data_IF_809358217722
#
_entry.id   IF_809358217722
#
_cell.length_a   1.000
_cell.length_b   1.000
_cell.length_c   1.000
_cell.angle_alpha   90.00
_cell.angle_beta   90.00
_cell.angle_gamma   90.00
#
_symmetry.space_group_name_H-M   'P 1'
#
loop_
_entity.id
_entity.type
_entity.pdbx_description
1 polymer ?
#
# COMPACT_ATOMS: atom_id res chain seq x y z
N UNK A 1 19.41 20.45 11.27
CA UNK A 1 18.17 21.16 10.60
C UNK A 1 17.42 20.41 9.95
N UNK A 2 16.85 19.84 10.33
CA UNK A 2 15.81 18.88 9.32
C UNK A 2 15.31 20.08 8.55
N UNK A 3 15.44 20.54 7.03
CA UNK A 3 14.89 21.40 6.15
C UNK A 3 13.46 20.22 5.88
N UNK A 4 12.05 20.72 6.51
CA UNK A 4 10.61 20.56 6.00
C UNK A 4 10.16 20.60 4.72
N UNK A 5 9.96 19.69 3.78
CA UNK A 5 9.30 19.38 2.73
C UNK A 5 8.51 20.92 2.58
N UNK A 6 8.11 21.52 3.80
CA UNK A 6 6.97 22.71 3.81
C UNK A 6 7.96 24.25 2.52
N UNK A 7 9.43 23.81 2.81
CA UNK A 7 9.34 24.76 1.44
C UNK A 7 9.69 24.82 0.28
N UNK A 8 8.65 23.84 -0.36
CA UNK A 8 8.40 23.79 -1.65
C UNK A 8 6.94 23.04 -2.18
N UNK A 9 6.38 22.10 -1.30
CA UNK A 9 5.27 21.12 -0.73
C UNK A 9 4.80 21.17 0.14
N UNK A 10 3.54 21.50 0.39
CA UNK A 10 2.95 21.03 1.70
C UNK A 10 2.45 19.11 1.71
N UNK A 11 2.52 18.57 2.29
CA UNK A 11 2.15 17.49 2.39
C UNK A 11 1.00 16.87 3.35
N UNK A 12 -0.32 16.68 2.15
CA UNK A 12 -2.02 16.57 3.43
C UNK A 12 -1.56 14.72 2.85
N UNK A 13 -1.90 14.34 4.12
CA UNK A 13 -2.26 13.04 4.26
C UNK A 13 -3.52 12.60 4.33
N UNK A 14 -4.07 11.24 3.55
CA UNK A 14 -4.94 10.76 3.24
C UNK A 14 -4.89 9.05 3.51
N UNK A 15 -6.52 8.94 4.31
CA UNK A 15 -6.07 6.93 4.35
C UNK A 15 -7.46 6.82 3.28
N UNK A 16 -6.76 5.93 2.55
CA UNK A 16 -7.39 4.73 1.41
C UNK A 16 -7.85 3.70 1.92
N UNK A 17 -9.17 3.95 2.05
CA UNK A 17 -9.76 2.49 2.55
C UNK A 17 -9.79 1.06 1.62
N UNK A 18 -9.51 0.56 2.42
CA UNK A 18 -9.38 -1.23 2.09
C UNK A 18 -10.75 -1.91 2.79
N UNK A 19 -11.46 -2.52 1.59
CA UNK A 19 -12.36 -3.62 2.20
C UNK A 19 -12.43 -5.30 1.68
N UNK A 20 -13.13 -5.48 2.66
CA UNK A 20 -13.46 -7.27 2.22
C UNK A 20 -14.52 -7.09 1.83
N UNK A 21 -14.58 -8.41 1.33
CA UNK A 21 -16.31 -9.08 0.53
C UNK A 21 -17.31 -8.49 1.23
N UNK A 22 -17.71 -8.27 2.64
CA UNK A 22 -18.64 -7.90 3.14
C UNK A 22 -19.37 -6.55 2.96
N UNK A 23 -17.99 -5.94 2.41
CA UNK A 23 -18.01 -4.16 2.55
C UNK A 23 -17.95 -3.76 4.36
N UNK A 24 -16.79 -4.52 5.15
CA UNK A 24 -15.69 -3.91 6.29
C UNK A 24 -14.54 -3.62 5.73
N UNK A 25 -14.24 -2.56 6.59
CA UNK A 25 -13.50 -2.09 6.54
C UNK A 25 -12.12 -2.88 7.53
N UNK A 26 -11.24 -3.09 6.56
CA UNK A 26 -9.60 -4.30 7.41
C UNK A 26 -8.44 -3.59 7.18
N UNK A 27 -8.36 -2.41 6.51
CA UNK A 27 -7.70 -1.89 6.37
C UNK A 27 -7.11 -0.25 5.77
N UNK A 28 -6.14 0.23 5.88
CA UNK A 28 -6.23 1.81 5.51
C UNK A 28 -4.78 1.79 5.12
N UNK A 29 -4.30 2.69 3.53
CA UNK A 29 -2.88 2.37 3.32
C UNK A 29 -2.83 4.04 3.43
N UNK A 30 -1.58 4.90 3.56
CA UNK A 30 -1.59 6.06 3.97
C UNK A 30 -0.66 6.74 2.94
N UNK A 31 -1.57 7.70 1.98
CA UNK A 31 -1.24 8.28 1.02
C UNK A 31 -0.77 9.95 1.10
N UNK A 32 0.14 10.24 0.18
CA UNK A 32 0.44 12.17 0.88
C UNK A 32 -0.25 12.54 -1.02
N UNK A 33 -0.56 13.34 -0.37
CA UNK A 33 -1.00 14.74 -1.54
C UNK A 33 -0.13 15.88 -1.76
N UNK A 34 0.75 16.51 -2.62
CA UNK A 34 1.33 17.65 -2.34
C UNK A 34 0.48 18.58 -3.11
N UNK A 35 0.12 19.77 -2.50
CA UNK A 35 -0.25 21.05 -2.81
C UNK A 35 1.28 21.80 -2.93
N UNK A 36 1.08 22.55 -3.81
CA UNK A 36 1.77 23.92 -4.26
C UNK A 36 1.52 24.63 -3.19
N UNK A 37 2.64 26.18 -3.24
CA UNK A 37 2.32 26.98 -2.09
C UNK A 37 1.39 28.08 -2.41
N UNK A 38 0.80 27.76 -3.89
CA UNK A 38 -0.56 28.57 -4.20
C UNK A 38 -1.84 27.83 -3.96
N UNK A 39 -1.76 26.87 -3.46
CA UNK A 39 -2.61 25.57 -3.36
C UNK A 39 -3.61 24.98 -4.24
N UNK A 40 -3.19 25.59 -5.37
CA UNK A 40 -3.93 25.64 -6.59
C UNK A 40 -4.20 23.97 -7.36
N UNK A 41 -2.93 23.31 -7.60
CA UNK A 41 -2.36 21.80 -7.43
C UNK A 41 -2.49 21.13 -6.73
N UNK A 42 -2.98 20.08 -6.67
CA UNK A 42 -2.99 19.01 -5.67
C UNK A 42 -2.52 17.89 -6.73
N UNK A 43 -1.30 17.49 -6.42
CA UNK A 43 -0.04 16.24 -7.01
C UNK A 43 -0.29 15.31 -6.76
N UNK A 44 -0.89 14.00 -6.75
CA UNK A 44 -0.45 12.65 -5.97
C UNK A 44 0.77 12.33 -5.94
N UNK A 45 1.31 11.34 -4.87
CA UNK A 45 2.52 10.88 -4.62
C UNK A 45 3.00 10.25 -5.76
N UNK A 46 2.60 9.49 -6.39
CA UNK A 46 2.78 8.50 -7.75
C UNK A 46 3.40 9.31 -8.28
N UNK A 47 2.80 10.81 -8.72
CA UNK A 47 3.69 11.69 -9.81
C UNK A 47 4.55 12.83 -9.42
N UNK A 48 4.85 12.91 -7.71
CA UNK A 48 5.61 13.97 -7.04
C UNK A 48 7.01 12.35 -6.36
N UNK A 49 6.66 11.21 -6.25
CA UNK A 49 7.70 10.59 -5.42
C UNK A 49 9.20 10.04 -6.51
N UNK A 50 9.11 10.21 -7.52
CA UNK A 50 10.42 9.39 -8.42
C UNK A 50 11.15 11.45 -8.42
N UNK A 51 10.17 12.61 -8.03
CA UNK A 51 11.22 13.81 -7.93
C UNK A 51 11.88 14.00 -6.62
N UNK A 52 11.14 13.29 -5.53
CA UNK A 52 11.90 13.25 -4.19
C UNK A 52 13.58 12.58 -4.27
N UNK A 53 13.93 13.77 -3.49
CA UNK A 53 15.09 13.39 -3.37
C UNK A 53 15.31 12.48 -2.00
N UNK A 54 16.19 11.70 -1.88
CA UNK A 54 16.11 10.55 -0.48
C UNK A 54 15.93 11.03 0.52
N UNK A 55 16.41 12.20 1.16
CA UNK A 55 15.97 13.21 2.21
C UNK A 55 14.65 13.23 2.36
N UNK A 56 13.94 14.29 1.32
CA UNK A 56 12.50 14.04 1.37
C UNK A 56 11.78 12.60 1.49
N UNK A 57 12.06 11.61 0.71
CA UNK A 57 11.35 10.63 0.94
C UNK A 57 11.49 9.90 2.30
N UNK A 58 12.51 9.84 3.29
CA UNK A 58 12.51 9.75 4.39
C UNK A 58 12.14 10.77 5.41
N UNK A 59 11.55 11.80 4.95
CA UNK A 59 11.18 12.74 5.64
C UNK A 59 9.64 12.76 5.55
N UNK A 60 9.13 12.46 4.76
CA UNK A 60 7.78 11.67 4.42
C UNK A 60 7.57 10.61 4.93
N UNK A 61 8.18 9.81 4.96
CA UNK A 61 7.86 8.41 5.89
C UNK A 61 7.99 8.59 7.01
N UNK A 62 8.93 9.41 7.83
CA UNK A 62 8.90 9.62 9.06
C UNK A 62 7.92 10.36 9.30
N UNK A 63 7.41 10.91 8.62
CA UNK A 63 5.93 11.89 8.89
C UNK A 63 4.68 11.07 8.90
N UNK A 64 4.59 10.13 7.99
CA UNK A 64 3.96 8.75 7.63
C UNK A 64 3.56 8.31 9.39
N UNK A 65 5.04 7.75 9.88
CA UNK A 65 5.27 6.96 11.18
C UNK A 65 4.30 7.93 12.20
N UNK A 66 4.98 9.18 12.27
CA UNK A 66 4.17 10.21 13.42
C UNK A 66 2.31 9.88 13.22
N UNK A 67 2.12 9.97 12.23
CA UNK A 67 0.85 10.01 11.77
C UNK A 67 0.40 8.23 12.20
N UNK A 68 0.58 7.05 12.42
CA UNK A 68 0.32 6.62 12.67
C UNK A 68 0.29 6.47 14.19
N UNK A 69 1.24 6.90 14.74
CA UNK A 69 1.68 7.78 16.78
C UNK A 69 0.09 7.90 16.70
N UNK A 70 -0.22 9.32 16.34
CA UNK A 70 -1.23 9.40 16.51
C UNK A 70 -2.55 8.91 16.31
N UNK A 71 -2.70 8.18 15.44
CA UNK A 71 -4.19 7.40 14.91
C UNK A 71 -3.94 5.93 15.69
N UNK A 72 -2.79 5.38 16.38
CA UNK A 72 -2.53 3.60 17.00
C UNK A 72 -3.87 3.13 17.48
N UNK A 73 -4.21 3.99 18.52
CA UNK A 73 -5.50 3.65 19.15
C UNK A 73 -7.20 3.16 17.93
N UNK A 74 -7.01 3.89 16.94
CA UNK A 74 -7.88 3.89 16.06
C UNK A 74 -7.29 2.44 15.34
N UNK A 75 -6.48 1.86 14.78
CA UNK A 75 -5.67 0.76 14.15
C UNK A 75 -5.92 -0.62 15.03
N UNK A 76 -5.69 -0.13 16.33
CA UNK A 76 -5.86 -1.52 17.12
C UNK A 76 -6.89 -1.51 17.96
N UNK A 77 -7.54 -0.76 18.43
CA UNK A 77 -9.28 -1.17 18.91
C UNK A 77 -9.89 -1.99 17.55
N UNK A 78 -9.94 -1.29 15.82
CA UNK A 78 -10.93 -1.58 14.94
C UNK A 78 -9.82 -2.95 14.13
N UNK A 79 -8.56 -3.62 14.79
CA UNK A 79 -8.07 -4.25 14.12
C UNK A 79 -7.82 -4.53 12.75
N UNK A 80 -7.37 -2.79 12.38
CA UNK A 80 -7.13 -2.80 11.53
C UNK A 80 -5.59 -2.70 10.64
N UNK A 81 -5.58 -3.08 9.50
CA UNK A 81 -3.71 -2.79 9.01
C UNK A 81 -3.42 -1.58 8.53
N UNK A 82 -2.08 -0.80 8.66
CA UNK A 82 -1.79 0.21 8.09
C UNK A 82 -1.11 0.00 6.66
N UNK A 83 -0.50 -0.02 5.58
CA UNK A 83 0.04 0.32 5.06
C UNK A 83 0.63 1.57 4.54
N UNK A 84 2.08 1.55 4.77
CA UNK A 84 3.07 2.42 4.13
C UNK A 84 3.28 2.04 2.74
N UNK A 85 3.16 2.73 1.79
CA UNK A 85 4.33 2.45 0.76
C UNK A 85 5.85 2.72 1.53
N UNK A 86 6.52 1.76 1.62
CA UNK A 86 8.40 2.13 1.39
C UNK A 86 9.30 2.10 -0.29
N UNK A 87 9.63 3.39 -0.45
CA UNK A 87 10.37 3.69 -1.11
C UNK A 87 11.64 3.33 -1.36
N UNK A 88 12.29 2.31 -2.38
CA UNK A 88 13.73 1.94 -1.95
C UNK A 88 14.38 2.39 -1.40
N UNK A 89 15.06 3.49 -1.77
CA UNK A 89 16.06 4.60 -1.06
C UNK A 89 15.92 4.29 0.54
N UNK A 90 14.73 4.08 0.78
CA UNK A 90 14.04 4.22 2.80
C UNK A 90 14.25 2.48 3.03
N UNK A 91 14.90 1.89 1.86
CA UNK A 91 14.79 0.43 2.43
C UNK A 91 16.24 -0.21 3.08
N UNK A 92 17.26 0.49 2.45
CA UNK A 92 17.91 0.33 3.79
C UNK A 92 18.28 1.01 4.90
N UNK A 93 17.98 2.21 4.83
CA UNK A 93 18.10 2.86 6.01
C UNK A 93 16.67 2.20 7.22
N UNK A 94 15.75 1.79 7.02
CA UNK A 94 14.82 1.69 7.34
C UNK A 94 15.32 0.37 8.54
N UNK A 95 16.62 -0.59 7.79
CA UNK A 95 16.83 -1.37 8.31
C UNK A 95 18.08 -1.16 9.34
N UNK A 96 18.83 0.21 8.68
CA UNK A 96 20.18 0.59 9.16
C UNK A 96 20.46 1.70 10.62
N UNK A 97 19.07 1.94 10.36
CA UNK A 97 18.78 2.61 11.41
C UNK A 97 18.03 2.55 12.46
N UNK A 98 18.87 2.31 13.66
CA UNK A 98 18.06 1.84 15.11
C UNK A 98 16.84 2.66 15.53
N UNK A 99 16.96 3.80 15.05
CA UNK A 99 15.99 4.78 15.77
C UNK A 99 14.72 4.29 15.09
N UNK A 100 14.74 4.65 13.54
CA UNK A 100 13.95 4.55 12.41
C UNK A 100 13.65 3.35 12.62
N UNK A 101 14.16 2.23 12.86
CA UNK A 101 13.82 0.77 12.76
C UNK A 101 12.75 0.51 14.19
N UNK A 102 12.93 1.12 15.47
CA UNK A 102 12.12 0.47 16.75
C UNK A 102 10.94 1.55 16.63
N UNK A 103 10.87 2.47 15.87
CA UNK A 103 9.50 3.40 15.60
C UNK A 103 9.08 2.81 14.79
N UNK A 104 9.12 2.27 13.54
CA UNK A 104 8.37 1.38 12.64
C UNK A 104 8.16 0.03 13.32
N UNK A 105 8.73 -0.51 13.82
CA UNK A 105 7.94 -2.01 14.33
C UNK A 105 7.62 -1.84 15.73
N UNK A 106 7.69 -0.60 16.17
CA UNK A 106 6.89 -0.73 17.22
C UNK A 106 5.09 -0.86 16.70
N UNK A 107 4.83 -0.55 15.89
CA UNK A 107 3.52 -0.31 15.60
C UNK A 107 2.68 -2.34 14.87
N UNK A 108 2.08 -3.00 15.45
CA UNK A 108 2.30 -4.14 15.17
C UNK A 108 0.82 -4.55 14.22
N UNK A 109 0.68 -3.35 14.01
CA UNK A 109 -0.44 -3.25 12.59
C UNK A 109 0.15 -2.60 11.37
N UNK A 110 1.19 -1.77 11.62
CA UNK A 110 2.23 -1.30 10.29
C UNK A 110 2.48 -2.78 9.33
N UNK A 111 2.34 -2.65 7.91
CA UNK A 111 2.79 -3.78 6.98
C UNK A 111 3.10 -2.73 6.08
N UNK A 112 4.36 -3.29 5.39
CA UNK A 112 5.52 -2.25 4.30
C UNK A 112 4.99 -2.58 2.86
N UNK A 113 4.53 -1.53 2.29
CA UNK A 113 4.02 -1.88 0.77
C UNK A 113 5.04 -1.52 -0.61
N UNK A 114 5.63 -2.41 -1.23
CA UNK A 114 6.39 -2.12 -2.02
C UNK A 114 5.85 -2.72 -3.25
N UNK A 115 6.39 -1.99 -4.83
CA UNK A 115 5.76 -2.28 -5.87
C UNK A 115 6.67 -2.87 -6.71
N UNK A 116 6.10 -3.23 -7.64
CA UNK A 116 6.92 -4.15 -8.70
C UNK A 116 8.25 -3.58 -9.23
N UNK A 117 7.98 -2.42 -9.36
CA UNK A 117 9.12 -1.67 -9.82
C UNK A 117 10.60 -1.15 -9.01
N UNK A 118 10.47 -2.53 -7.43
CA UNK A 118 11.43 -2.43 -6.43
C UNK A 118 12.90 -3.23 -7.17
N UNK A 119 13.86 -2.02 -6.82
CA UNK A 119 15.05 -2.71 -7.74
C UNK A 119 15.57 -4.22 -7.05
N UNK A 120 16.11 -5.08 -7.81
CA UNK A 120 16.29 -6.10 -7.39
C UNK A 120 15.03 -7.19 -7.08
N UNK A 121 13.73 -7.01 -7.45
CA UNK A 121 12.11 -7.62 -6.93
C UNK A 121 12.53 -8.98 -8.01
N UNK A 122 13.12 -9.21 -8.59
CA UNK A 122 13.12 -10.61 -9.41
C UNK A 122 14.48 -11.48 -8.92
N UNK A 123 15.05 -11.20 -8.26
CA UNK A 123 16.01 -12.37 -7.18
C UNK A 123 15.13 -12.57 -6.27
N UNK A 124 14.23 -11.74 -5.76
CA UNK A 124 12.96 -12.95 -5.02
C UNK A 124 14.24 -12.88 -3.27
N UNK A 125 13.71 -13.93 -2.80
CA UNK A 125 14.68 -14.23 -1.21
C UNK A 125 15.92 -13.45 -1.51
N UNK A 126 16.69 -14.32 -2.66
CA UNK A 126 18.22 -13.91 -2.68
C UNK A 126 18.40 -12.21 -3.18
N UNK A 127 17.46 -10.98 -2.66
CA UNK A 127 17.55 -9.52 -3.13
C UNK A 127 18.00 -9.69 -0.96
N UNK A 128 18.91 -9.23 -0.45
CA UNK A 128 19.24 -9.41 1.34
C UNK A 128 18.19 -8.15 1.33
N UNK A 129 18.06 -7.01 1.20
CA UNK A 129 17.77 -6.05 1.70
C UNK A 129 15.71 -6.46 1.78
N UNK A 130 15.57 -7.07 0.83
CA UNK A 130 14.01 -7.40 0.38
C UNK A 130 14.18 -8.62 1.93
N UNK A 131 14.44 -9.46 1.92
CA UNK A 131 14.97 -10.59 2.67
C UNK A 131 14.55 -10.29 4.20
N UNK A 132 15.85 -9.49 4.33
CA UNK A 132 15.90 -8.86 6.03
C UNK A 132 14.43 -8.29 6.37
N UNK A 133 14.25 -7.42 4.96
CA UNK A 133 12.89 -6.25 5.17
C UNK A 133 11.44 -7.55 5.92
N UNK A 134 11.42 -8.40 5.20
CA UNK A 134 10.35 -9.47 4.93
C UNK A 134 10.85 -10.51 6.50
N UNK A 135 11.90 -10.83 7.02
CA UNK A 135 12.42 -11.20 8.14
C UNK A 135 11.47 -10.36 9.56
N UNK A 136 11.45 -8.80 9.44
CA UNK A 136 11.31 -8.08 10.07
C UNK A 136 9.59 -6.97 10.48
N UNK A 137 9.48 -6.94 9.02
CA UNK A 137 8.10 -6.47 8.79
C UNK A 137 7.52 -7.40 7.73
N UNK A 138 5.86 -7.54 8.12
CA UNK A 138 4.79 -8.03 7.08
C UNK A 138 4.91 -6.84 5.66
N UNK A 139 5.38 -7.31 4.57
CA UNK A 139 5.15 -6.97 3.02
C UNK A 139 3.79 -7.01 2.84
N UNK A 140 3.78 -6.54 1.84
CA UNK A 140 3.11 -6.33 0.71
C UNK A 140 3.30 -5.80 -0.36
N UNK A 141 2.51 -6.56 -1.66
CA UNK A 141 2.98 -6.48 -2.93
C UNK A 141 2.04 -5.84 -3.26
N UNK A 142 1.95 -3.72 -3.77
CA UNK A 142 1.31 -3.34 -3.54
C UNK A 142 0.76 -3.07 -4.94
N UNK A 143 1.31 -3.65 -6.07
CA UNK A 143 0.71 -3.63 -7.85
C UNK A 143 1.06 -5.01 -8.69
N UNK A 144 0.87 -5.97 -7.92
CA UNK A 144 1.14 -7.23 -8.91
C UNK A 144 0.22 -6.98 -10.26
N UNK A 145 1.04 -7.09 -11.05
CA UNK A 145 0.46 -6.96 -12.63
C UNK A 145 0.54 -5.77 -13.14
N UNK A 146 1.61 -5.06 -12.96
CA UNK A 146 1.95 -3.89 -13.04
C UNK A 146 2.75 -3.81 -14.79
N UNK A 147 3.76 -5.51 -14.64
CA UNK A 147 3.84 -5.34 -15.51
C UNK A 147 5.77 -5.49 -15.87
N UNK A 148 6.52 -5.25 -14.25
CA UNK A 148 7.71 -5.33 -14.13
C UNK A 148 8.06 -5.99 -13.52
N UNK A 149 7.79 -6.66 -12.81
CA UNK A 149 8.29 -8.06 -11.94
C UNK A 149 7.84 -9.31 -12.48
N UNK A 150 8.43 -10.38 -11.95
CA UNK A 150 8.26 -11.91 -12.60
C UNK A 150 7.36 -12.36 -10.91
N UNK A 151 6.16 -13.23 -10.87
CA UNK A 151 6.17 -13.81 -9.27
C UNK A 151 6.90 -14.65 -8.96
N UNK A 152 7.99 -14.83 -8.65
CA UNK A 152 9.25 -15.00 -8.28
C UNK A 152 9.51 -14.80 -6.47
N UNK A 153 9.31 -13.45 -6.23
CA UNK A 153 9.04 -12.59 -4.97
C UNK A 153 8.62 -13.27 -3.90
N UNK A 154 6.64 -14.00 -4.81
CA UNK A 154 5.73 -13.91 -4.27
C UNK A 154 5.47 -15.62 -3.94
N UNK A 155 6.40 -16.30 -4.63
CA UNK A 155 6.27 -17.85 -4.40
C UNK A 155 7.35 -18.17 -3.60
N UNK A 156 8.07 -17.21 -3.28
CA UNK A 156 9.67 -17.51 -2.33
C UNK A 156 9.22 -17.00 -0.70
N UNK A 157 7.95 -16.77 -1.14
CA UNK A 157 7.35 -16.40 0.30
C UNK A 157 7.56 -14.99 0.98
N UNK A 158 8.11 -13.59 -0.15
CA UNK A 158 8.50 -12.53 1.18
C UNK A 158 7.25 -11.78 1.53
N UNK A 159 5.99 -11.71 0.43
CA UNK A 159 4.80 -11.23 0.73
C UNK A 159 3.68 -11.50 1.65
N UNK A 160 3.37 -11.14 2.49
CA UNK A 160 2.62 -11.37 3.58
C UNK A 160 0.88 -10.88 2.78
N UNK A 161 0.82 -10.02 1.99
CA UNK A 161 -0.19 -9.60 0.73
C UNK A 161 0.55 -9.67 -0.43
N UNK A 162 -0.47 -9.72 -1.29
CA UNK A 162 -0.17 -9.41 -2.26
C UNK A 162 -1.68 -8.54 -3.24
N UNK A 163 -1.55 -7.49 -3.86
CA UNK A 163 -2.83 -6.34 -4.44
C UNK A 163 -2.62 -6.33 -5.85
N UNK A 164 -3.93 -7.07 -6.30
CA UNK A 164 -3.48 -6.45 -7.90
C UNK A 164 -3.40 -5.25 -8.40
N UNK A 165 -2.48 -4.89 -9.28
CA UNK A 165 -2.55 -3.36 -10.22
C UNK A 165 -4.12 -3.01 -10.22
N UNK A 166 -4.48 -1.79 -9.83
CA UNK A 166 -5.70 -1.30 -10.94
C UNK A 166 -6.11 -1.21 -12.24
N UNK A 167 -4.81 -1.00 -12.47
CA UNK A 167 -4.92 -0.43 -14.58
C UNK A 167 -4.54 -1.94 -14.95
N UNK A 168 -3.98 -2.73 -14.13
CA UNK A 168 -4.36 -4.33 -14.70
C UNK A 168 -5.91 -4.46 -14.64
N UNK A 169 -6.71 -4.77 -13.75
CA UNK A 169 -7.41 -4.85 -13.26
C UNK A 169 -8.59 -3.95 -14.29
N UNK A 170 -8.41 -2.59 -14.65
CA UNK A 170 -9.42 -2.04 -14.94
C UNK A 170 -9.01 -2.06 -17.35
N UNK A 171 -8.18 -2.22 -17.39
CA UNK A 171 -8.00 -2.73 -18.93
C UNK A 171 -8.79 -4.10 -18.64
N UNK A 172 -8.61 -4.78 -18.26
CA UNK A 172 -9.52 -6.17 -18.37
C UNK A 172 -10.95 -6.81 -17.71
N UNK A 173 -11.51 -5.26 -16.80
CA UNK A 173 -12.93 -5.41 -16.44
C UNK A 173 -13.92 -5.19 -17.63
N UNK A 174 -14.12 -4.77 -18.91
CA UNK A 174 -14.89 -5.07 -19.52
C UNK A 174 -14.82 -6.33 -20.76
N UNK A 175 -13.52 -6.99 -20.48
CA UNK A 175 -13.52 -8.29 -21.56
C UNK A 175 -14.57 -9.40 -20.38
N UNK A 176 -14.78 -10.54 -21.79
CA UNK A 176 -15.48 -11.68 -21.10
C UNK A 176 -15.04 -12.77 -20.43
N UNK A 177 -13.42 -12.87 -20.31
CA UNK A 177 -12.18 -13.24 -19.60
C UNK A 177 -11.88 -13.31 -18.71
N UNK A 178 -12.69 -11.77 -18.20
CA UNK A 178 -12.32 -11.20 -16.67
C UNK A 178 -12.50 -12.49 -15.31
N UNK A 179 -13.62 -13.24 -15.53
CA UNK A 179 -13.86 -13.80 -14.16
C UNK A 179 -12.92 -15.03 -14.22
N UNK A 180 -12.96 -15.76 -15.23
CA UNK A 180 -11.95 -16.96 -15.28
C UNK A 180 -10.49 -16.87 -15.08
N UNK A 181 -10.02 -15.32 -15.40
CA UNK A 181 -8.81 -15.07 -15.43
C UNK A 181 -8.40 -14.71 -14.07
N UNK A 182 -9.27 -14.33 -13.08
CA UNK A 182 -9.09 -13.63 -11.85
C UNK A 182 -9.40 -15.18 -11.29
N UNK A 183 -10.00 -15.83 -11.44
CA UNK A 183 -10.20 -17.11 -11.07
C UNK A 183 -8.64 -18.39 -10.79
N UNK A 184 -7.88 -17.88 -12.15
CA UNK A 184 -7.13 -18.75 -12.96
C UNK A 184 -5.75 -17.64 -11.58
N UNK A 185 -5.70 -16.79 -11.69
CA UNK A 185 -4.63 -15.88 -10.76
C UNK A 185 -4.67 -16.31 -9.39
N UNK A 186 -6.22 -16.22 -8.97
CA UNK A 186 -6.32 -16.78 -7.34
C UNK A 186 -5.84 -17.97 -6.72
N UNK A 187 -6.46 -19.08 -7.98
CA UNK A 187 -5.91 -20.52 -7.67
C UNK A 187 -4.40 -20.57 -7.55
N UNK A 188 -3.81 -19.81 -8.05
CA UNK A 188 -2.67 -20.01 -8.50
C UNK A 188 -1.27 -19.12 -7.23
N UNK A 189 -2.15 -17.84 -6.77
CA UNK A 189 -1.15 -16.94 -5.64
C UNK A 189 -1.54 -17.33 -4.59
N UNK A 190 -2.82 -17.87 -4.30
CA UNK A 190 -3.56 -17.51 -3.03
C UNK A 190 -2.69 -18.33 -2.20
N UNK A 191 -1.84 -19.47 -2.56
CA UNK A 191 -0.87 -20.31 -1.76
C UNK A 191 0.03 -19.90 -1.40
N UNK A 192 0.61 -18.84 -1.83
CA UNK A 192 1.72 -18.25 -1.72
C UNK A 192 1.90 -17.21 -0.56
N UNK A 193 0.59 -16.45 -0.27
CA UNK A 193 0.36 -14.91 0.35
C UNK A 193 -1.02 -15.45 1.41
N UNK A 194 -1.00 -14.65 2.48
CA UNK A 194 -2.09 -14.95 3.69
C UNK A 194 -3.20 -14.23 3.06
N UNK A 195 -2.46 -13.11 1.85
CA UNK A 195 -3.92 -12.26 1.21
C UNK A 195 -3.71 -11.82 0.08
N UNK A 196 -4.78 -12.42 -0.93
CA UNK A 196 -4.21 -11.87 -2.40
C UNK A 196 -5.93 -10.93 -1.88
N UNK A 197 -5.19 -9.29 -2.84
CA UNK A 197 -6.27 -8.42 -2.38
C UNK A 197 -6.47 -7.65 -4.33
N UNK A 198 -7.49 -6.74 -4.44
CA UNK A 198 -7.37 -6.25 -5.68
C UNK A 198 -8.00 -4.85 -5.71
N UNK A 199 -7.49 -3.93 -6.23
CA UNK A 199 -7.64 -2.68 -6.87
C UNK A 199 -8.41 -2.65 -7.79
N UNK A 200 -8.76 -0.89 -7.70
CA UNK A 200 -9.53 -0.95 -8.79
C UNK A 200 -10.90 -0.88 -8.79
N UNK A 201 -11.60 -1.00 -7.80
CA UNK A 201 -12.73 -0.69 -7.88
C UNK A 201 -13.79 0.49 -7.52
N UNK A 202 -13.98 0.81 -8.49
CA UNK A 202 -13.96 1.64 -8.79
C UNK A 202 -15.94 2.39 -8.58
N UNK A 203 -16.48 1.15 -8.89
CA UNK A 203 -17.85 0.85 -8.50
C UNK A 203 -18.92 -0.56 -8.19
N UNK A 204 -19.94 -0.39 -7.53
CA UNK A 204 -20.57 -1.34 -7.08
C UNK A 204 -20.88 -2.60 -8.20
N UNK A 205 -20.70 -2.74 -9.47
CA UNK A 205 -21.79 -3.61 -10.55
C UNK A 205 -19.65 -3.67 -10.67
N UNK A 206 -18.53 -3.61 -10.53
CA UNK A 206 -17.20 -4.16 -10.46
C UNK A 206 -16.94 -4.73 -8.92
N UNK A 207 -17.32 -4.30 -7.52
CA UNK A 207 -17.33 -4.87 -6.70
C UNK A 207 -17.79 -6.27 -6.57
N UNK A 208 -19.36 -6.53 -6.71
CA UNK A 208 -20.28 -7.44 -6.63
C UNK A 208 -19.86 -8.56 -7.93
N UNK A 209 -19.15 -8.34 -9.15
CA UNK A 209 -18.45 -9.42 -9.70
C UNK A 209 -17.04 -9.90 -9.34
N UNK A 210 -16.65 -9.29 -8.66
CA UNK A 210 -14.81 -9.57 -7.97
C UNK A 210 -15.20 -9.85 -6.85
N UNK A 211 -15.80 -9.64 -5.56
CA UNK A 211 -16.63 -10.31 -4.61
C UNK A 211 -16.23 -11.52 -4.44
N UNK A 212 -16.57 -12.81 -5.42
CA UNK A 212 -17.04 -13.80 -5.48
C UNK A 212 -15.67 -14.49 -5.42
N UNK A 213 -14.95 -13.80 -6.30
CA UNK A 213 -13.95 -14.47 -6.73
C UNK A 213 -12.75 -15.09 -6.18
N UNK A 214 -12.91 -14.86 -4.75
CA UNK A 214 -12.23 -15.30 -3.98
C UNK A 214 -10.61 -14.23 -3.53
N UNK A 215 -11.13 -12.86 -4.24
CA UNK A 215 -10.34 -11.53 -2.68
C UNK A 215 -10.12 -11.79 -1.71
N UNK A 216 -9.33 -11.76 -0.92
CA UNK A 216 -9.57 -11.47 0.70
C UNK A 216 -9.99 -9.41 0.97
N UNK A 217 -8.99 -8.79 -0.24
CA UNK A 217 -10.15 -7.36 0.19
C UNK A 217 -9.97 -6.56 -1.21
N UNK A 218 -10.58 -5.79 -0.97
CA UNK A 218 -10.86 -4.64 -2.52
C UNK A 218 -10.60 -3.07 -2.27
N UNK A 219 -9.70 -2.56 -3.11
CA UNK A 219 -9.79 -0.95 -2.99
C UNK A 219 -9.78 -0.20 -4.33
N UNK A 220 -10.11 0.59 -4.44
CA UNK A 220 -10.32 1.64 -5.31
C UNK A 220 -11.62 2.68 -5.05
N UNK A 221 -12.15 3.67 -6.30
CA UNK A 221 -13.23 4.51 -6.39
C UNK A 221 -14.25 4.54 -5.25
N UNK A 222 -14.64 3.06 -5.92
CA UNK A 222 -15.65 3.35 -4.59
C UNK A 222 -15.91 3.26 -2.84
N UNK A 223 -14.79 3.73 -2.73
CA UNK A 223 -14.38 3.50 -1.34
C UNK A 223 -13.44 4.90 -1.23
N UNK A 224 -13.71 6.47 -1.47
CA UNK A 224 -12.82 7.12 -2.30
C UNK A 224 -11.69 7.35 -0.36
N UNK A 225 -10.35 8.26 -1.10
CA UNK A 225 -9.53 8.56 0.11
C UNK A 225 -10.39 9.50 1.36
N UNK A 226 -9.70 9.38 2.06
CA UNK A 226 -10.16 10.34 3.85
C UNK A 226 -9.12 10.82 4.49
N UNK A 227 -9.79 11.94 4.22
CA UNK A 227 -8.83 12.47 5.36
C UNK A 227 -8.29 12.38 6.68
N UNK A 228 -7.42 12.87 7.31
CA UNK A 228 -6.84 11.96 8.85
C UNK A 228 -8.46 12.90 9.46
N UNK A 229 -8.69 14.14 9.40
CA UNK A 229 -10.08 14.52 10.19
C UNK A 229 -11.18 13.79 10.51
N UNK A 230 -11.23 12.84 9.55
CA UNK A 230 -12.75 12.30 9.13
C UNK A 230 -12.37 10.60 9.44
N UNK A 231 -11.29 9.97 9.98
CA UNK A 231 -11.02 8.54 10.45
C UNK A 231 -12.05 7.84 10.85
N UNK A 232 -12.47 8.26 12.10
CA UNK A 232 -13.85 8.15 13.02
C UNK A 232 -14.95 7.90 12.60
N UNK A 233 -15.14 8.15 11.04
CA UNK A 233 -16.62 8.21 10.25
C UNK A 233 -16.13 7.04 9.25
N UNK A 234 -14.97 5.68 9.36
CA UNK A 234 -15.23 4.89 8.36
C UNK A 234 -15.49 3.42 9.23
N UNK A 235 -15.76 3.97 10.68
CA UNK A 235 -16.08 2.76 11.24
C UNK A 235 -17.55 2.66 11.36
N UNK A 236 -18.19 3.82 11.11
CA UNK A 236 -19.73 4.08 11.81
C UNK A 236 -20.62 3.68 10.69
N UNK A 237 -19.96 2.96 9.91
CA UNK A 237 -20.79 2.81 8.37
C UNK A 237 -22.01 1.22 8.63
#
# INVERSE_FOLDING_TARGET
MIASLDELYHSEFFFLPVMDENARLVGLEIIATFAAEDGAVRMPTELVAPRLSVEEQYCLFVEKLALLETCQHFFIQHKLIAWLNLPPAISDLLLLDSELFSRAARFPFLELAINENYPGLNQGKNNETLANLAMHFPLMLANFGAGEASTKAIFDGLFKRVMLDKNFIQQRAEMISFEPFMHAIVAQISSSCESLMIAGIDNEAMFSRAAPLGFSAFQGGLWPPVPVSQLIKLVQR
#
